data_IF_454763863122
#
_entry.id   IF_454763863122
#
_cell.length_a   1.000
_cell.length_b   1.000
_cell.length_c   1.000
_cell.angle_alpha   90.00
_cell.angle_beta   90.00
_cell.angle_gamma   90.00
#
_symmetry.space_group_name_H-M   'P 1'
#
loop_
_entity.id
_entity.type
_entity.pdbx_description
1 polymer ?
#
# COMPACT_ATOMS: atom_id res chain seq x y z
N UNK A 1 -18.57 47.62 -11.34
CA UNK A 1 -18.18 47.30 -10.43
C UNK A 1 -18.16 45.64 -10.79
N UNK A 2 -16.97 45.08 -10.46
CA UNK A 2 -16.25 43.85 -11.47
C UNK A 2 -16.77 42.95 -10.97
N UNK A 3 -17.88 42.10 -11.83
CA UNK A 3 -17.97 40.90 -11.77
C UNK A 3 -16.74 40.07 -11.32
N UNK A 4 -16.28 39.97 -10.51
CA UNK A 4 -15.72 38.40 -10.10
C UNK A 4 -16.10 37.39 -10.45
N UNK A 5 -16.15 36.99 -11.92
CA UNK A 5 -16.69 35.72 -12.41
C UNK A 5 -16.00 34.37 -11.57
N UNK A 6 -16.90 34.18 -10.65
CA UNK A 6 -16.28 32.41 -9.56
C UNK A 6 -16.16 31.67 -10.88
N UNK A 7 -14.40 31.23 -11.18
CA UNK A 7 -14.66 30.38 -11.94
C UNK A 7 -14.67 29.05 -11.47
N UNK A 8 -15.75 28.79 -11.51
CA UNK A 8 -16.46 27.09 -10.86
C UNK A 8 -16.54 25.80 -12.01
N UNK A 9 -15.22 25.03 -11.71
CA UNK A 9 -14.81 23.98 -12.71
C UNK A 9 -14.69 23.06 -12.21
N UNK A 10 -15.49 22.00 -13.01
CA UNK A 10 -14.96 20.72 -12.74
C UNK A 10 -14.15 20.07 -12.84
N UNK A 11 -12.95 19.65 -12.35
CA UNK A 11 -11.67 18.92 -12.46
C UNK A 11 -12.15 17.62 -12.44
N UNK A 12 -12.35 17.02 -13.50
CA UNK A 12 -12.26 15.11 -13.01
C UNK A 12 -10.94 14.50 -13.29
N UNK A 13 -9.88 14.15 -11.88
CA UNK A 13 -8.92 13.38 -12.42
C UNK A 13 -8.89 11.96 -12.45
N UNK A 14 -8.33 11.32 -13.31
CA UNK A 14 -8.35 9.99 -13.69
C UNK A 14 -6.91 9.73 -12.95
N UNK A 15 -6.98 8.76 -11.98
CA UNK A 15 -5.82 8.47 -11.21
C UNK A 15 -5.32 6.45 -11.65
N UNK A 16 -4.64 6.46 -12.00
CA UNK A 16 -3.95 4.84 -12.48
C UNK A 16 -2.64 4.87 -11.81
N UNK A 17 -2.35 3.40 -11.30
CA UNK A 17 -1.33 2.82 -9.92
C UNK A 17 -0.45 1.64 -10.66
N UNK A 18 0.42 1.52 -11.11
CA UNK A 18 1.21 0.38 -11.34
C UNK A 18 2.37 0.49 -10.67
N UNK A 19 2.27 -1.05 -8.68
CA UNK A 19 1.46 -2.09 -9.40
C UNK A 19 0.25 -1.86 -8.69
N UNK A 20 -0.78 -3.17 -9.26
CA UNK A 20 -1.94 -3.24 -8.70
C UNK A 20 -1.74 -4.12 -6.71
N UNK A 21 -1.99 -3.04 -5.89
CA UNK A 21 -1.83 -3.94 -4.76
C UNK A 21 -2.74 -5.06 -4.35
N UNK A 22 -3.84 -5.23 -4.90
CA UNK A 22 -4.88 -6.38 -5.13
C UNK A 22 -4.31 -7.81 -5.07
N UNK A 23 -3.14 -7.56 -5.77
CA UNK A 23 -2.53 -9.36 -6.37
C UNK A 23 -1.37 -8.63 -5.81
N UNK A 24 -1.42 -9.33 -4.47
CA UNK A 24 -0.11 -9.62 -3.35
C UNK A 24 1.23 -10.62 -4.41
N UNK A 25 0.94 -11.09 -4.56
CA UNK A 25 1.29 -12.75 -4.76
C UNK A 25 2.42 -12.42 -6.08
N UNK A 26 2.04 -11.06 -7.32
CA UNK A 26 2.79 -11.62 -8.43
C UNK A 26 4.40 -11.05 -7.87
N UNK A 27 5.20 -11.51 -8.50
CA UNK A 27 6.63 -10.80 -8.89
C UNK A 27 7.02 -10.40 -10.44
N UNK A 28 7.47 -9.33 -10.10
CA UNK A 28 7.91 -8.29 -11.01
C UNK A 28 9.33 -8.90 -11.49
N UNK A 29 9.68 -8.51 -12.55
CA UNK A 29 11.26 -8.70 -13.09
C UNK A 29 12.28 -7.81 -12.60
N UNK A 30 12.08 -6.78 -12.42
CA UNK A 30 12.98 -6.45 -11.39
C UNK A 30 12.88 -6.93 -9.91
N UNK A 31 13.78 -7.79 -9.29
CA UNK A 31 14.18 -8.52 -8.52
C UNK A 31 13.62 -7.34 -6.85
N UNK A 32 14.19 -5.80 -7.14
CA UNK A 32 13.61 -5.33 -6.12
C UNK A 32 12.27 -4.68 -6.05
N UNK A 33 11.31 -5.00 -6.57
CA UNK A 33 10.26 -4.56 -6.46
C UNK A 33 9.26 -5.54 -6.38
N UNK A 34 8.58 -5.57 -5.19
CA UNK A 34 7.74 -6.59 -4.94
C UNK A 34 6.12 -5.79 -4.67
N UNK A 35 4.86 -6.13 -5.11
CA UNK A 35 3.71 -5.21 -4.98
C UNK A 35 3.65 -4.74 -3.60
N UNK A 36 3.31 -5.76 -2.65
CA UNK A 36 2.98 -5.57 -0.83
C UNK A 36 4.11 -6.49 -0.41
N UNK A 37 4.93 -5.45 0.41
CA UNK A 37 5.75 -5.99 1.50
C UNK A 37 4.66 -6.05 2.55
N UNK A 38 4.41 -7.05 3.09
CA UNK A 38 3.48 -7.69 4.55
C UNK A 38 4.48 -8.29 5.60
N UNK A 39 4.98 -7.75 6.60
CA UNK A 39 5.41 -8.61 7.63
C UNK A 39 4.49 -8.58 8.75
N UNK A 40 4.11 -9.64 9.86
CA UNK A 40 3.07 -9.47 10.66
C UNK A 40 3.45 -10.34 11.65
N UNK A 41 3.50 -9.76 12.66
CA UNK A 41 4.68 -10.25 13.98
C UNK A 41 3.57 -10.62 15.38
N UNK A 42 3.29 -11.43 15.62
CA UNK A 42 2.66 -11.68 17.20
C UNK A 42 3.05 -11.45 17.80
N UNK A 43 2.79 -10.41 18.69
CA UNK A 43 3.55 -9.94 19.76
C UNK A 43 3.53 -10.69 21.51
N UNK A 44 2.34 -11.44 21.41
CA UNK A 44 2.36 -12.31 22.97
C UNK A 44 2.39 -13.44 22.50
N UNK A 45 2.67 -14.30 21.44
CA UNK A 45 3.26 -15.78 21.14
C UNK A 45 2.04 -16.38 21.13
N UNK A 46 1.73 -17.64 20.50
CA UNK A 46 0.73 -18.39 20.96
C UNK A 46 0.49 -19.18 22.43
N UNK A 47 -0.74 -19.37 22.82
CA UNK A 47 -1.61 -18.70 22.80
C UNK A 47 -2.15 -17.28 22.99
N UNK A 48 -1.42 -16.72 22.96
CA UNK A 48 -1.21 -15.44 23.53
C UNK A 48 -1.48 -15.41 25.04
N UNK A 49 -2.18 -13.69 25.52
CA UNK A 49 -2.41 -13.39 27.11
C UNK A 49 -3.87 -13.84 27.62
N UNK A 50 -3.94 -14.42 28.60
CA UNK A 50 -4.80 -15.12 29.12
C UNK A 50 -5.96 -13.41 29.85
N UNK A 51 -6.93 -13.38 30.04
CA UNK A 51 -7.31 -11.79 30.67
C UNK A 51 -8.59 -12.20 31.85
N UNK A 52 -8.59 -11.72 32.39
CA UNK A 52 -9.23 -11.95 34.08
C UNK A 52 -9.27 -12.92 34.68
N UNK A 53 -9.14 -13.77 36.12
CA UNK A 53 -8.95 -13.75 36.97
C UNK A 53 -8.63 -15.70 37.59
N UNK A 54 -8.27 -16.00 37.05
CA UNK A 54 -7.63 -17.17 37.17
C UNK A 54 -7.75 -17.95 36.24
N UNK A 55 -6.55 -19.61 36.15
CA UNK A 55 -6.81 -20.44 35.14
C UNK A 55 -7.76 -20.78 34.60
N UNK A 56 -9.03 -20.52 36.04
CA UNK A 56 -10.14 -21.71 35.84
C UNK A 56 -11.52 -20.98 36.73
N UNK A 57 -12.15 -19.93 35.83
CA UNK A 57 -12.66 -20.13 34.47
C UNK A 57 -11.85 -18.48 34.22
N UNK A 58 -11.14 -18.20 33.20
CA UNK A 58 -10.16 -17.40 32.32
C UNK A 58 -11.34 -17.06 31.48
N UNK A 59 -11.85 -15.47 31.23
CA UNK A 59 -12.94 -14.97 30.57
C UNK A 59 -12.20 -14.91 28.80
N UNK A 60 -11.27 -14.67 28.52
CA UNK A 60 -11.02 -14.63 27.14
C UNK A 60 -9.44 -14.91 26.64
N UNK A 61 -8.62 -14.98 25.57
CA UNK A 61 -7.51 -15.16 25.68
C UNK A 61 -7.40 -13.64 24.40
N UNK A 62 -6.27 -13.07 24.61
CA UNK A 62 -6.24 -11.89 23.23
C UNK A 62 -4.89 -11.89 23.21
N UNK A 63 -4.86 -12.01 21.24
CA UNK A 63 -3.54 -11.80 20.73
C UNK A 63 -3.34 -10.44 20.38
N UNK A 64 -2.18 -10.08 19.92
CA UNK A 64 -1.59 -8.50 19.21
C UNK A 64 -0.66 -9.07 18.16
N UNK A 65 -0.93 -8.75 17.64
CA UNK A 65 -0.07 -8.04 15.96
C UNK A 65 0.34 -6.75 15.92
N UNK A 66 1.52 -6.90 15.57
CA UNK A 66 2.36 -5.89 14.73
C UNK A 66 2.29 -5.96 13.45
N UNK A 67 1.94 -5.02 12.67
CA UNK A 67 1.69 -5.44 11.04
C UNK A 67 2.40 -3.95 10.38
N UNK A 68 3.17 -4.37 9.71
CA UNK A 68 4.11 -3.58 8.48
C UNK A 68 4.17 -3.70 7.30
N UNK A 69 3.59 -2.72 6.62
CA UNK A 69 3.05 -2.46 5.37
C UNK A 69 4.16 -1.34 4.56
N UNK A 70 5.06 -2.28 3.36
CA UNK A 70 5.41 -1.25 2.38
C UNK A 70 5.37 -1.49 1.16
N UNK A 71 5.24 -0.51 0.02
CA UNK A 71 4.65 -0.20 -0.75
C UNK A 71 5.68 0.57 -2.03
N UNK A 72 5.74 -0.13 -3.37
CA UNK A 72 6.36 1.06 -3.91
C UNK A 72 5.74 1.38 -5.61
N UNK A 73 4.94 2.63 -5.81
CA UNK A 73 4.34 2.42 -7.51
C UNK A 73 5.61 2.19 -8.08
N UNK A 74 5.66 1.45 -9.36
CA UNK A 74 5.99 1.51 -10.90
C UNK A 74 5.96 2.72 -11.47
N UNK A 75 4.87 2.88 -11.58
CA UNK A 75 4.25 3.97 -12.43
C UNK A 75 3.27 4.82 -11.85
N UNK A 76 2.99 5.92 -11.50
CA UNK A 76 1.74 6.87 -11.24
C UNK A 76 1.49 7.73 -12.14
N UNK A 77 0.13 7.71 -12.52
CA UNK A 77 -0.64 8.63 -13.38
C UNK A 77 -1.59 9.38 -13.52
N UNK A 78 -1.34 10.76 -13.28
CA UNK A 78 -2.66 11.63 -13.21
C UNK A 78 -2.85 12.21 -14.02
N UNK A 79 -4.45 12.04 -15.08
CA UNK A 79 -4.71 12.39 -16.35
C UNK A 79 -5.67 13.05 -15.99
N UNK A 80 -5.53 14.43 -16.50
CA UNK A 80 -6.86 15.04 -16.86
C UNK A 80 -7.88 14.54 -17.51
N UNK A 81 -9.42 14.22 -17.15
CA UNK A 81 -10.11 13.81 -18.33
C UNK A 81 -11.08 14.82 -18.44
N UNK A 82 -10.53 15.88 -17.99
CA UNK A 82 -11.94 16.96 -18.74
C UNK A 82 -11.73 17.34 -19.94
N UNK A 83 -12.70 17.85 -20.40
CA UNK A 83 -12.46 18.17 -22.04
C UNK A 83 -11.98 19.51 -22.30
N UNK A 84 -11.24 20.24 -21.63
CA UNK A 84 -10.30 21.35 -22.05
C UNK A 84 -9.06 20.85 -22.20
N UNK A 85 -8.89 20.17 -23.15
CA UNK A 85 -7.41 19.80 -23.77
C UNK A 85 -6.70 20.49 -24.02
N UNK A 86 -5.64 20.35 -24.26
CA UNK A 86 -4.36 21.30 -25.13
C UNK A 86 -4.95 20.66 -26.34
N UNK A 87 -4.83 21.59 -27.53
CA UNK A 87 -5.31 21.64 -29.21
C UNK A 87 -4.25 20.69 -29.35
N UNK A 88 -4.46 19.41 -30.11
CA UNK A 88 -3.20 19.09 -30.81
C UNK A 88 -3.63 19.02 -32.50
N UNK A 89 -2.97 19.67 -33.23
CA UNK A 89 -3.47 20.30 -34.91
C UNK A 89 -3.30 18.88 -35.25
N UNK A 90 -3.07 17.51 -35.40
CA UNK A 90 -3.12 16.32 -36.19
C UNK A 90 -4.48 15.72 -35.49
N UNK A 91 -4.72 15.03 -33.83
CA UNK A 91 -5.18 14.56 -33.06
C UNK A 91 -6.59 15.11 -32.02
N UNK A 92 -6.72 16.49 -32.62
CA UNK A 92 -7.88 17.15 -31.79
C UNK A 92 -7.47 17.54 -30.24
N UNK A 93 -8.35 16.98 -29.52
CA UNK A 93 -7.94 17.17 -28.25
C UNK A 93 -7.19 15.78 -27.28
N UNK A 94 -5.90 16.48 -26.81
CA UNK A 94 -5.14 15.69 -26.23
C UNK A 94 -5.11 15.90 -24.40
N UNK A 95 -5.62 14.73 -23.36
CA UNK A 95 -5.32 15.06 -22.30
C UNK A 95 -3.87 15.59 -21.90
N UNK A 96 -4.23 16.49 -20.87
CA UNK A 96 -2.75 16.67 -20.16
C UNK A 96 -2.42 15.16 -19.28
N UNK A 97 -1.42 14.18 -19.64
CA UNK A 97 -1.09 13.53 -18.49
C UNK A 97 0.12 14.15 -17.73
N UNK A 98 0.26 13.55 -16.43
CA UNK A 98 1.65 13.43 -15.63
C UNK A 98 1.89 11.97 -15.26
N UNK A 99 2.80 11.77 -15.27
CA UNK A 99 3.21 10.14 -15.17
C UNK A 99 4.72 10.10 -14.61
N UNK A 100 4.47 9.62 -13.56
CA UNK A 100 5.61 9.41 -12.00
C UNK A 100 5.85 7.95 -12.49
N UNK A 101 7.54 8.06 -13.13
CA UNK A 101 8.11 6.46 -12.80
C UNK A 101 9.69 7.12 -12.41
N UNK A 102 10.73 5.99 -11.87
CA UNK A 102 12.19 5.95 -11.90
C UNK A 102 12.59 6.45 -12.86
N UNK A 103 13.65 7.83 -13.11
CA UNK A 103 14.09 8.32 -13.79
C UNK A 103 15.00 9.44 -13.75
N UNK A 104 16.35 9.39 -14.44
CA UNK A 104 17.10 10.59 -13.99
C UNK A 104 16.51 11.90 -15.09
N UNK A 105 16.68 12.82 -14.59
CA UNK A 105 15.75 14.23 -15.37
C UNK A 105 17.15 14.64 -16.06
N UNK A 106 16.85 15.12 -17.07
CA UNK A 106 17.84 15.62 -17.78
C UNK A 106 17.13 17.44 -18.25
N UNK A 107 17.95 18.27 -18.36
CA UNK A 107 17.16 19.49 -19.13
C UNK A 107 17.63 19.75 -20.59
N UNK A 108 16.55 19.37 -20.93
CA UNK A 108 16.52 19.67 -22.58
C UNK A 108 17.29 20.95 -23.65
N UNK A 109 17.96 21.78 -22.78
CA UNK A 109 18.35 23.06 -23.22
C UNK A 109 19.70 22.41 -23.69
N UNK A 110 20.06 22.12 -22.21
CA UNK A 110 21.68 21.96 -21.99
C UNK A 110 22.13 20.35 -21.85
N UNK A 111 21.60 19.61 -21.53
CA UNK A 111 21.54 18.19 -21.62
C UNK A 111 22.06 18.19 -20.47
N UNK A 112 22.13 18.95 -18.92
CA UNK A 112 22.23 18.30 -18.07
C UNK A 112 21.56 17.39 -17.48
N UNK A 113 22.09 16.98 -16.38
CA UNK A 113 20.99 16.00 -15.36
C UNK A 113 20.60 17.42 -14.45
N UNK A 114 19.34 17.65 -14.12
CA UNK A 114 18.80 18.57 -13.12
C UNK A 114 18.43 17.56 -12.04
N UNK A 115 18.04 16.71 -11.97
CA UNK A 115 17.50 15.58 -11.01
C UNK A 115 17.21 14.30 -10.65
N UNK A 116 16.45 13.51 -9.75
CA UNK A 116 16.06 12.24 -9.85
C UNK A 116 14.48 12.54 -9.66
N UNK A 117 13.59 11.56 -10.42
CA UNK A 117 12.30 11.40 -10.22
C UNK A 117 12.19 9.73 -9.32
N UNK A 118 11.97 9.87 -8.38
CA UNK A 118 11.78 9.01 -7.53
C UNK A 118 10.28 8.28 -7.30
N UNK A 119 10.05 7.43 -7.23
CA UNK A 119 8.93 6.32 -7.09
C UNK A 119 8.54 7.20 -6.07
N UNK A 120 6.71 6.76 -6.00
CA UNK A 120 5.88 6.80 -4.98
C UNK A 120 6.25 5.62 -4.17
N UNK A 121 6.48 6.11 -2.86
CA UNK A 121 6.53 4.68 -1.67
C UNK A 121 5.61 5.30 -0.19
N UNK A 122 5.12 3.98 0.25
CA UNK A 122 4.09 4.32 1.20
C UNK A 122 5.34 2.98 2.04
N UNK A 123 4.98 3.86 3.31
CA UNK A 123 4.94 2.35 4.67
C UNK A 123 4.36 2.82 5.84
N UNK A 124 3.64 2.16 6.17
CA UNK A 124 2.54 2.26 7.59
C UNK A 124 2.82 1.24 8.40
N UNK A 125 2.71 1.32 9.85
CA UNK A 125 2.40 0.40 10.55
C UNK A 125 1.53 0.56 11.40
N UNK A 126 0.45 -0.37 11.26
CA UNK A 126 -0.70 -0.70 12.54
C UNK A 126 -0.08 -1.78 13.50
N UNK A 127 -1.44 -2.00 14.59
CA UNK A 127 -1.70 -2.91 15.22
C UNK A 127 -3.13 -3.15 15.40
N UNK A 128 -3.41 -4.88 15.81
CA UNK A 128 -4.25 -5.64 15.70
C UNK A 128 -4.56 -6.24 16.91
N UNK A 129 -5.98 -5.78 18.06
CA UNK A 129 -5.78 -7.11 19.18
C UNK A 129 -7.06 -7.71 18.90
N UNK A 130 -7.01 -8.89 19.23
CA UNK A 130 -7.95 -9.64 19.12
C UNK A 130 -7.87 -10.70 20.02
N UNK A 131 -9.28 -10.15 20.81
CA UNK A 131 -9.95 -11.17 22.26
C UNK A 131 -10.94 -12.27 21.73
N UNK A 132 -10.53 -13.23 22.19
CA UNK A 132 -11.62 -14.44 21.52
C UNK A 132 -11.65 -15.10 23.20
N UNK A 133 -13.13 -15.50 23.50
CA UNK A 133 -13.66 -16.21 24.46
C UNK A 133 -13.18 -17.49 24.25
N UNK A 134 -13.39 -18.52 25.92
CA UNK A 134 -12.85 -19.65 26.08
C UNK A 134 -13.90 -20.85 24.95
N UNK A 135 -12.99 -21.88 24.44
CA UNK A 135 -13.72 -22.48 23.44
C UNK A 135 -13.21 -23.30 22.45
N UNK A 136 -13.43 -24.34 21.43
CA UNK A 136 -12.89 -24.38 20.33
C UNK A 136 -13.23 -23.39 19.12
N UNK A 137 -11.79 -22.54 19.80
CA UNK A 137 -11.64 -21.80 18.41
C UNK A 137 -10.39 -21.64 17.95
N UNK A 138 -11.29 -21.75 16.49
CA UNK A 138 -9.62 -21.28 15.43
C UNK A 138 -9.59 -19.68 15.41
N UNK A 139 -8.41 -19.20 15.22
CA UNK A 139 -8.38 -17.52 15.05
C UNK A 139 -7.85 -17.13 16.47
N UNK A 140 -7.12 -17.76 17.48
CA UNK A 140 -6.22 -17.19 18.31
C UNK A 140 -4.97 -18.21 18.43
N UNK A 141 -4.20 -16.84 17.08
CA UNK A 141 -2.97 -17.21 16.69
C UNK A 141 -2.72 -18.59 15.87
N UNK A 142 -1.89 -18.40 15.10
CA UNK A 142 -1.41 -19.67 13.68
C UNK A 142 -0.88 -20.86 15.34
N UNK A 143 -1.65 -21.53 14.81
CA UNK A 143 -0.83 -22.61 15.69
C UNK A 143 0.42 -22.70 15.19
N UNK A 144 1.45 -23.20 15.89
CA UNK A 144 2.76 -24.37 15.11
C UNK A 144 2.27 -25.39 14.50
N UNK A 145 1.91 -25.73 13.03
CA UNK A 145 1.88 -26.97 12.65
C UNK A 145 3.22 -27.14 11.84
N UNK A 146 2.89 -28.77 11.26
CA UNK A 146 4.09 -29.21 10.76
C UNK A 146 4.64 -28.30 8.80
N UNK A 147 3.36 -27.74 8.98
CA UNK A 147 3.39 -26.72 7.72
C UNK A 147 3.61 -25.29 8.07
N UNK A 148 3.45 -25.21 9.19
CA UNK A 148 3.82 -23.66 9.33
C UNK A 148 4.57 -23.83 10.90
N UNK A 149 5.50 -24.04 11.35
CA UNK A 149 6.59 -23.96 12.67
C UNK A 149 6.72 -22.87 12.98
N UNK A 150 6.65 -21.69 12.40
CA UNK A 150 6.83 -19.69 13.04
C UNK A 150 5.59 -19.52 12.70
N UNK A 151 4.40 -19.78 12.93
CA UNK A 151 3.38 -18.94 12.85
C UNK A 151 3.16 -17.42 13.55
N UNK A 152 4.19 -16.93 14.47
CA UNK A 152 3.80 -15.84 15.03
C UNK A 152 4.87 -15.11 13.76
N UNK A 153 5.51 -15.24 12.82
CA UNK A 153 6.07 -14.26 11.82
C UNK A 153 5.52 -14.82 10.28
N UNK A 154 4.58 -13.97 9.75
CA UNK A 154 4.51 -14.06 8.59
C UNK A 154 5.10 -13.19 7.73
N UNK A 155 5.39 -13.24 6.42
CA UNK A 155 6.61 -12.16 6.21
C UNK A 155 5.61 -12.52 4.38
N UNK A 156 5.57 -11.66 3.76
CA UNK A 156 5.73 -11.51 1.65
C UNK A 156 6.84 -11.67 1.66
N UNK A 157 7.07 -12.44 0.42
CA UNK A 157 8.68 -12.53 -0.31
C UNK A 157 9.17 -11.40 -0.57
N UNK A 158 8.93 -10.59 -0.38
CA UNK A 158 9.35 -9.17 -0.32
C UNK A 158 9.91 -8.34 1.01
N UNK A 159 10.11 -9.20 2.03
CA UNK A 159 11.14 -9.08 2.83
C UNK A 159 11.74 -10.51 3.57
#
# INVERSE_FOLDING_TARGET
>A
MDDIAYWDENVTLGVDMEPDYLEYDKIYKNESLYLLKLKNNNLLGPPGLYVLPSMNPWVCTMNTWYIEVEGEFLEFIVSDVDNECHPHPIFGHEAQIYKRKQYRVKDLVDGNYIGFNERISFRFITGTFIAVPPGKLTGVGDKPTKENPEPMFEKSKGW
#
